data_IF_154851952956
#
_entry.id   IF_154851952956
#
_cell.length_a   1.000
_cell.length_b   1.000
_cell.length_c   1.000
_cell.angle_alpha   90.00
_cell.angle_beta   90.00
_cell.angle_gamma   90.00
#
_symmetry.space_group_name_H-M   'P 1'
#
loop_
_entity.id
_entity.type
_entity.pdbx_description
1 polymer ?
#
# COMPACT_ATOMS: atom_id res chain seq x y z
N UNK A 1 -8.40 20.59 -22.04
CA UNK A 1 -6.70 21.06 -21.56
C UNK A 1 -6.77 20.18 -20.41
N UNK A 2 -5.89 19.33 -20.32
CA UNK A 2 -5.83 18.19 -18.64
C UNK A 2 -4.70 18.60 -18.13
N UNK A 3 -4.76 19.49 -17.00
CA UNK A 3 -2.81 19.67 -16.39
C UNK A 3 -2.19 18.50 -16.10
N UNK A 4 -0.40 18.45 -16.71
CA UNK A 4 0.56 17.58 -16.23
C UNK A 4 0.41 17.44 -14.52
N UNK A 5 -0.06 16.11 -14.13
CA UNK A 5 0.11 15.62 -12.88
C UNK A 5 1.44 16.32 -12.04
N UNK A 6 1.61 16.98 -11.14
CA UNK A 6 2.61 16.86 -10.19
C UNK A 6 3.48 15.16 -9.87
N UNK A 7 4.41 15.60 -10.45
CA UNK A 7 5.20 13.76 -9.93
C UNK A 7 6.22 13.67 -8.77
N UNK A 8 5.77 13.15 -7.82
CA UNK A 8 6.69 13.76 -6.50
C UNK A 8 8.22 12.86 -6.82
N UNK A 9 9.06 13.00 -7.57
CA UNK A 9 10.40 12.61 -8.08
C UNK A 9 11.43 12.42 -6.88
N UNK A 10 11.47 13.50 -6.24
CA UNK A 10 12.35 14.20 -5.13
C UNK A 10 12.45 13.13 -3.67
N UNK A 11 10.84 12.58 -3.75
CA UNK A 11 10.87 11.56 -2.69
C UNK A 11 11.24 10.53 -2.61
N UNK A 12 11.94 9.46 -1.69
CA UNK A 12 12.16 8.35 -1.94
C UNK A 12 10.98 7.20 -2.04
N UNK A 13 11.63 6.58 -2.69
CA UNK A 13 11.01 5.58 -3.76
C UNK A 13 10.41 4.66 -3.26
N UNK A 14 8.39 4.67 -3.46
CA UNK A 14 7.87 3.49 -3.52
C UNK A 14 6.58 2.94 -4.09
N UNK A 15 6.79 2.03 -4.15
CA UNK A 15 5.20 1.30 -5.51
C UNK A 15 4.94 0.03 -4.91
N UNK A 16 3.71 0.05 -4.45
CA UNK A 16 2.82 -0.94 -4.40
C UNK A 16 2.73 -1.63 -5.17
N UNK A 17 2.69 -3.23 -4.63
CA UNK A 17 2.62 -3.74 -5.84
C UNK A 17 1.21 -4.67 -5.95
N UNK A 18 0.90 -4.63 -7.24
CA UNK A 18 -0.47 -4.95 -7.95
C UNK A 18 -0.61 -6.56 -8.24
N UNK A 19 0.34 -6.67 -8.66
CA UNK A 19 0.54 -8.40 -9.51
C UNK A 19 2.14 -8.86 -9.32
N UNK A 20 2.14 -10.12 -9.00
CA UNK A 20 3.60 -10.92 -9.12
C UNK A 20 3.29 -11.95 -10.15
N UNK A 21 4.35 -12.09 -11.17
CA UNK A 21 4.53 -12.64 -12.08
C UNK A 21 6.29 -14.08 -12.29
N UNK A 22 6.22 -15.17 -12.08
CA UNK A 22 7.38 -15.76 -12.49
C UNK A 22 7.48 -15.71 -13.99
N UNK A 23 8.94 -15.18 -14.49
CA UNK A 23 9.18 -15.30 -15.66
C UNK A 23 10.61 -16.53 -16.12
N UNK A 24 10.07 -17.42 -16.46
CA UNK A 24 11.50 -18.77 -16.70
C UNK A 24 12.19 -17.90 -17.46
N UNK A 25 14.11 -18.11 -16.80
CA UNK A 25 15.01 -17.75 -16.95
C UNK A 25 15.22 -16.10 -16.53
N UNK A 26 14.40 -15.67 -16.25
CA UNK A 26 14.57 -14.12 -15.56
C UNK A 26 14.55 -14.04 -14.12
N UNK A 27 13.53 -14.44 -13.86
CA UNK A 27 12.98 -14.34 -12.50
C UNK A 27 11.76 -13.80 -11.77
N UNK A 28 11.48 -13.56 -10.56
CA UNK A 28 10.30 -12.75 -9.84
C UNK A 28 10.01 -11.75 -10.75
N UNK A 29 9.20 -10.84 -11.08
CA UNK A 29 8.84 -9.58 -11.70
C UNK A 29 7.50 -9.18 -10.78
N UNK A 30 7.45 -8.03 -10.41
CA UNK A 30 6.28 -7.36 -10.05
C UNK A 30 5.73 -5.91 -10.62
N UNK A 31 4.50 -5.70 -10.67
CA UNK A 31 4.37 -5.10 -11.22
C UNK A 31 3.24 -4.09 -10.48
N UNK A 32 2.97 -2.79 -10.42
CA UNK A 32 2.70 -1.33 -9.97
C UNK A 32 2.77 0.25 -10.30
N UNK A 33 2.28 0.60 -9.82
CA UNK A 33 2.14 2.27 -10.41
C UNK A 33 3.60 2.26 -9.33
N UNK A 34 4.34 3.23 -9.20
CA UNK A 34 5.36 4.17 -8.55
C UNK A 34 4.62 5.31 -8.16
N UNK A 35 4.27 5.56 -7.00
CA UNK A 35 3.57 6.38 -6.44
C UNK A 35 4.60 7.41 -6.00
N UNK A 36 5.63 7.24 -5.80
CA UNK A 36 6.83 8.63 -5.54
C UNK A 36 7.99 8.04 -5.63
N UNK A 37 8.94 9.24 -6.24
CA UNK A 37 10.92 8.87 -5.91
C UNK A 37 10.70 8.02 -7.63
N UNK A 38 12.26 7.63 -7.73
CA UNK A 38 12.43 6.91 -8.79
C UNK A 38 13.68 5.84 -8.43
N UNK A 39 13.18 4.86 -8.90
CA UNK A 39 13.89 3.25 -9.15
C UNK A 39 15.01 2.97 -10.44
N UNK A 40 16.17 3.29 -9.97
CA UNK A 40 17.33 2.65 -10.82
C UNK A 40 17.74 1.32 -11.55
N UNK A 41 18.05 0.42 -12.19
CA UNK A 41 17.88 -0.30 -12.60
C UNK A 41 19.91 -0.49 -11.94
N UNK A 42 19.82 -1.97 -10.91
CA UNK A 42 20.68 -2.20 -10.12
C UNK A 42 20.93 -1.93 -8.85
N UNK A 43 19.81 -0.99 -8.18
CA UNK A 43 19.51 -0.31 -7.30
C UNK A 43 18.91 -1.08 -6.09
N UNK A 44 19.15 -1.59 -4.78
CA UNK A 44 18.81 -1.83 -3.51
C UNK A 44 17.60 -1.48 -3.62
N UNK A 45 16.37 -2.30 -2.77
CA UNK A 45 15.15 -1.78 -2.79
C UNK A 45 14.42 -2.92 -1.10
N UNK A 46 13.73 -2.51 -0.85
CA UNK A 46 13.46 -3.54 0.44
C UNK A 46 11.51 -3.51 -0.22
N UNK A 47 11.08 -5.05 -0.21
CA UNK A 47 9.96 -5.53 -0.57
C UNK A 47 9.51 -5.51 1.65
N UNK A 48 8.41 -4.59 1.70
CA UNK A 48 7.51 -4.54 2.84
C UNK A 48 6.21 -4.64 2.97
N UNK A 49 5.73 -5.13 4.41
CA UNK A 49 4.41 -4.94 4.49
C UNK A 49 4.38 -6.40 4.43
N UNK A 50 3.27 -7.28 4.93
CA UNK A 50 2.23 -8.31 5.14
C UNK A 50 3.40 -9.43 5.93
N UNK A 51 4.35 -9.58 5.25
CA UNK A 51 5.42 -10.71 5.77
C UNK A 51 6.96 -9.68 6.37
N UNK A 52 7.69 -10.50 6.45
CA UNK A 52 9.27 -9.90 7.37
C UNK A 52 9.49 -9.24 5.76
N UNK A 53 10.37 -7.94 6.45
CA UNK A 53 10.80 -6.79 5.28
C UNK A 53 12.20 -7.75 4.53
N UNK A 54 12.34 -7.66 3.65
CA UNK A 54 13.14 -8.83 2.92
C UNK A 54 14.11 -7.76 2.04
N UNK A 55 15.42 -7.46 1.41
CA UNK A 55 16.04 -6.64 0.65
C UNK A 55 15.85 -7.56 -0.91
N UNK A 56 16.28 -6.56 -1.87
CA UNK A 56 16.36 -7.11 -3.06
C UNK A 56 16.95 -5.83 -4.18
N UNK A 57 17.34 -6.59 -5.29
CA UNK A 57 18.12 -5.69 -5.87
C UNK A 57 17.14 -5.48 -7.08
N UNK A 58 16.72 -4.36 -7.68
CA UNK A 58 16.00 -4.06 -9.43
C UNK A 58 16.74 -3.89 -10.45
N UNK A 59 16.98 -5.46 -10.98
CA UNK A 59 17.51 -6.17 -12.06
C UNK A 59 16.84 -5.37 -13.43
N UNK A 60 16.02 -5.16 -13.06
CA UNK A 60 14.84 -4.55 -14.89
C UNK A 60 13.71 -3.74 -14.38
N UNK A 61 13.54 -2.80 -15.21
CA UNK A 61 12.47 -1.85 -15.11
C UNK A 61 11.61 -2.20 -17.04
N UNK A 62 10.20 -2.30 -17.15
CA UNK A 62 9.96 -2.45 -17.97
C UNK A 62 8.83 -1.97 -17.80
N UNK A 63 8.44 -1.34 -18.87
CA UNK A 63 6.96 -0.41 -19.19
C UNK A 63 6.43 -0.39 -20.80
N UNK A 64 5.45 -1.16 -21.04
CA UNK A 64 5.22 -1.63 -22.82
C UNK A 64 5.62 -2.27 -23.10
N UNK A 65 6.48 -3.31 -22.98
CA UNK A 65 7.35 -4.37 -23.89
C UNK A 65 8.75 -3.39 -23.94
N UNK A 66 8.54 -2.07 -23.18
CA UNK A 66 10.13 -1.56 -23.17
C UNK A 66 11.09 -1.67 -22.04
N UNK A 67 12.18 -2.45 -21.88
CA UNK A 67 13.11 -2.15 -21.16
C UNK A 67 13.52 -0.60 -20.56
N UNK A 68 13.51 -0.44 -19.29
CA UNK A 68 14.46 1.00 -18.91
C UNK A 68 15.05 1.18 -18.22
N UNK A 69 16.02 2.43 -18.35
CA UNK A 69 17.19 2.42 -16.94
C UNK A 69 16.64 2.88 -15.72
N UNK A 70 15.18 3.84 -15.73
CA UNK A 70 14.67 3.58 -14.74
C UNK A 70 13.29 3.88 -14.37
N UNK A 71 12.73 3.88 -13.64
CA UNK A 71 10.88 4.10 -13.36
C UNK A 71 10.87 5.21 -13.12
N UNK A 72 10.11 6.26 -12.64
CA UNK A 72 9.84 7.78 -11.69
C UNK A 72 8.34 7.59 -11.68
N UNK A 73 7.54 8.13 -10.42
CA UNK A 73 6.62 8.92 -9.56
C UNK A 73 5.61 8.67 -11.29
N UNK A 74 4.20 7.92 -11.14
CA UNK A 74 3.50 8.20 -12.17
C UNK A 74 3.52 7.24 -13.00
N UNK A 75 4.49 6.50 -13.01
CA UNK A 75 4.71 5.40 -14.19
C UNK A 75 4.07 3.85 -13.87
N UNK A 76 3.33 3.28 -14.35
CA UNK A 76 3.13 1.60 -14.21
C UNK A 76 4.02 0.64 -15.10
N UNK A 77 4.80 0.09 -14.17
CA UNK A 77 6.22 -0.54 -14.71
C UNK A 77 6.01 -2.31 -13.85
N UNK A 78 6.85 -2.55 -14.51
CA UNK A 78 7.11 -4.31 -14.28
C UNK A 78 8.77 -4.21 -13.79
N UNK A 79 9.09 -4.62 -12.34
CA UNK A 79 10.23 -4.57 -11.79
C UNK A 79 10.52 -5.96 -11.73
N UNK A 80 12.15 -6.15 -11.87
CA UNK A 80 12.56 -7.64 -12.27
C UNK A 80 13.34 -7.40 -10.92
N UNK A 81 12.50 -8.60 -9.85
CA UNK A 81 13.72 -8.68 -8.66
C UNK A 81 14.59 -9.64 -8.67
N UNK A 82 16.21 -9.20 -8.27
CA UNK A 82 17.05 -10.29 -7.77
C UNK A 82 17.12 -11.42 -6.96
N UNK A 83 16.82 -12.45 -7.06
CA UNK A 83 16.89 -14.07 -6.24
C UNK A 83 15.45 -13.69 -5.39
N UNK A 84 14.65 -13.30 -5.56
CA UNK A 84 13.28 -13.60 -5.06
C UNK A 84 12.40 -14.64 -5.54
N UNK A 85 12.15 -15.18 -4.67
CA UNK A 85 11.09 -16.45 -5.22
C UNK A 85 9.85 -16.06 -4.93
N UNK A 86 9.03 -16.22 -6.22
CA UNK A 86 7.47 -15.67 -6.09
C UNK A 86 6.59 -16.29 -5.00
N UNK A 87 6.83 -16.94 -4.22
CA UNK A 87 6.03 -17.28 -3.17
C UNK A 87 6.63 -16.14 -1.51
N UNK A 88 7.62 -15.58 -1.95
CA UNK A 88 8.36 -14.53 -1.56
C UNK A 88 7.43 -13.10 -0.86
N UNK A 89 6.91 -12.67 -2.18
CA UNK A 89 6.53 -11.86 -2.54
C UNK A 89 4.84 -11.69 -2.90
N UNK A 90 3.91 -11.44 -2.63
CA UNK A 90 2.50 -11.13 -2.97
C UNK A 90 1.89 -9.77 -2.57
N UNK A 91 0.81 -9.58 -3.32
CA UNK A 91 0.02 -8.72 -3.45
C UNK A 91 -0.21 -7.88 -2.35
N UNK A 92 -0.14 -6.31 -2.14
CA UNK A 92 -0.18 -5.47 -0.94
C UNK A 92 1.01 -5.29 -0.20
N UNK A 93 1.72 -5.89 -0.64
CA UNK A 93 3.29 -5.65 -0.43
C UNK A 93 3.66 -4.37 -0.84
N UNK A 94 4.56 -3.59 -0.45
CA UNK A 94 5.38 -2.34 -1.03
C UNK A 94 6.87 -2.82 -1.47
N UNK A 95 7.08 -2.38 -2.64
CA UNK A 95 8.99 -2.30 -3.13
C UNK A 95 9.23 -0.59 -2.84
N UNK A 96 10.64 -0.44 -1.65
CA UNK A 96 10.19 0.77 -0.80
C UNK A 96 12.44 1.24 -1.22
N UNK A 97 12.52 2.21 -1.12
CA UNK A 97 14.02 2.37 -0.81
C UNK A 97 14.07 1.95 0.66
N UNK A 98 15.52 1.64 0.92
CA UNK A 98 15.96 0.81 2.10
C UNK A 98 15.74 1.96 3.05
N UNK A 99 14.97 1.35 4.55
CA UNK A 99 15.19 1.70 5.38
C UNK A 99 13.86 3.13 5.51
N UNK A 100 13.42 3.39 4.60
CA UNK A 100 12.36 4.71 3.90
C UNK A 100 10.96 4.43 4.94
N UNK A 101 10.60 2.91 5.37
CA UNK A 101 9.42 2.27 5.70
C UNK A 101 9.44 1.58 6.53
N UNK A 102 8.49 1.80 7.85
CA UNK A 102 8.33 0.72 8.56
C UNK A 102 6.80 0.10 8.36
N UNK A 103 6.55 -0.84 8.53
CA UNK A 103 5.14 -1.06 8.86
C UNK A 103 4.55 -1.32 10.21
N UNK A 104 3.48 -1.16 10.52
CA UNK A 104 2.65 -0.72 11.46
C UNK A 104 1.37 -1.87 11.98
N UNK A 105 0.80 -1.84 12.18
CA UNK A 105 -0.55 -2.84 12.63
C UNK A 105 -1.53 -1.99 13.38
N UNK A 106 -1.16 -1.31 14.06
CA UNK A 106 -1.88 -0.01 14.44
C UNK A 106 -2.07 1.26 13.69
N UNK A 107 -2.99 1.92 13.36
CA UNK A 107 -3.08 3.64 13.38
C UNK A 107 -4.63 4.40 13.43
N UNK A 108 -4.10 5.40 13.91
CA UNK A 108 -6.03 6.80 14.39
C UNK A 108 -6.04 7.10 12.44
N UNK A 109 -7.37 6.80 12.77
CA UNK A 109 -8.34 7.63 11.19
C UNK A 109 -8.83 8.11 11.74
N UNK A 110 -9.66 9.54 11.07
CA UNK A 110 -11.03 9.36 11.11
C UNK A 110 -11.69 9.03 9.92
N UNK A 111 -13.16 8.64 10.38
CA UNK A 111 -14.07 7.61 9.56
C UNK A 111 -15.51 8.91 9.27
N UNK A 112 -15.75 8.77 7.91
CA UNK A 112 -17.20 8.87 8.06
C UNK A 112 -17.95 7.86 7.53
N UNK A 113 -19.12 7.24 8.91
CA UNK A 113 -19.72 6.26 8.52
C UNK A 113 -20.95 6.42 7.10
N UNK A 114 -20.99 5.88 6.20
CA UNK A 114 -21.87 6.21 5.27
C UNK A 114 -23.29 5.50 5.49
N UNK A 115 -24.18 6.74 5.47
CA UNK A 115 -26.06 6.67 5.55
C UNK A 115 -26.21 5.24 4.51
N UNK A 116 -27.32 4.60 4.80
CA UNK A 116 -28.26 3.69 3.88
C UNK A 116 -28.44 4.28 2.47
N UNK A 117 -28.76 5.35 2.71
CA UNK A 117 -28.82 6.51 1.35
C UNK A 117 -27.96 6.91 0.85
N UNK A 118 -27.02 6.54 1.22
CA UNK A 118 -25.30 6.99 0.50
C UNK A 118 -24.96 5.35 0.29
N UNK A 119 -25.17 3.87 0.05
CA UNK A 119 -24.90 2.99 0.09
C UNK A 119 -24.23 2.32 0.95
N UNK A 120 -24.47 3.20 2.30
CA UNK A 120 -23.36 2.22 3.48
C UNK A 120 -24.46 1.49 4.11
N UNK A 121 -24.03 1.01 5.91
CA UNK A 121 -24.59 0.22 6.63
C UNK A 121 -26.27 1.33 6.93
N UNK A 122 -27.11 0.55 7.59
CA UNK A 122 -27.94 0.78 8.44
C UNK A 122 -28.40 0.72 9.97
N UNK A 123 -27.22 -0.36 9.98
CA UNK A 123 -27.11 -0.45 11.62
C UNK A 123 -25.59 0.13 12.65
N UNK A 124 -25.98 0.69 13.86
CA UNK A 124 -24.40 1.23 14.11
C UNK A 124 -23.46 0.25 14.38
N UNK A 125 -22.25 0.35 15.33
CA UNK A 125 -21.55 -0.86 15.02
C UNK A 125 -20.83 0.03 16.74
N UNK A 126 -19.96 -1.26 17.23
CA UNK A 126 -19.66 -1.00 18.09
C UNK A 126 -18.31 -1.23 18.44
N UNK A 127 -17.23 -0.91 19.54
CA UNK A 127 -15.91 -1.11 19.71
C UNK A 127 -15.78 -2.92 19.55
N UNK A 128 -14.25 -3.00 18.94
CA UNK A 128 -14.42 -4.34 18.72
C UNK A 128 -15.01 -4.71 17.54
N UNK A 129 -15.89 -4.14 16.64
CA UNK A 129 -15.85 -4.27 15.42
C UNK A 129 -15.01 -4.55 14.35
N UNK A 130 -15.13 -5.55 13.23
CA UNK A 130 -14.16 -5.72 12.71
C UNK A 130 -14.35 -5.80 11.02
N UNK A 131 -13.88 -4.63 10.66
CA UNK A 131 -14.41 -4.94 9.49
C UNK A 131 -12.92 -5.65 8.22
N UNK A 132 -13.64 -4.87 7.30
CA UNK A 132 -11.95 -5.57 6.31
C UNK A 132 -11.59 -3.92 6.15
N UNK A 133 -10.51 -3.64 6.18
CA UNK A 133 -9.83 -2.28 5.15
C UNK A 133 -8.98 -2.52 3.92
N UNK A 134 -9.41 -1.61 3.69
CA UNK A 134 -8.48 -1.40 2.07
C UNK A 134 -7.17 -0.46 2.32
N UNK A 135 -5.72 -0.74 1.78
CA UNK A 135 -5.21 -0.33 1.97
C UNK A 135 -4.36 -0.40 0.15
N UNK A 136 -4.33 0.71 -0.46
CA UNK A 136 -3.95 0.55 -2.10
C UNK A 136 -3.78 -0.73 -2.51
N UNK A 137 -3.83 -1.47 -2.69
CA UNK A 137 -3.77 -3.19 -3.17
C UNK A 137 -4.42 -4.29 -2.49
N UNK A 138 -4.16 -4.10 -1.06
CA UNK A 138 -4.64 -4.92 -0.12
C UNK A 138 -5.63 -4.78 0.48
N UNK A 139 -6.44 -5.84 0.65
CA UNK A 139 -7.29 -5.67 1.95
C UNK A 139 -6.71 -6.88 3.20
N UNK A 140 -7.17 -6.11 4.70
CA UNK A 140 -6.99 -6.84 5.71
C UNK A 140 -8.16 -6.59 6.97
N UNK A 141 -8.61 -7.84 7.67
CA UNK A 141 -9.11 -7.60 8.50
C UNK A 141 -8.48 -6.87 9.80
N UNK A 142 -9.20 -6.39 10.40
CA UNK A 142 -8.69 -5.63 11.85
C UNK A 142 -9.74 -5.53 12.67
N UNK A 143 -9.46 -4.29 14.15
CA UNK A 143 -10.36 -4.23 14.91
C UNK A 143 -10.58 -3.02 14.87
N UNK A 144 -11.80 -2.22 15.33
CA UNK A 144 -11.65 -0.71 15.64
C UNK A 144 -12.30 -0.66 17.17
N UNK A 145 -11.08 -0.13 17.57
CA UNK A 145 -11.53 0.73 18.83
C UNK A 145 -12.04 2.30 19.22
N UNK A 146 -12.97 2.24 19.58
CA UNK A 146 -14.02 3.84 19.50
C UNK A 146 -12.97 4.49 20.83
N UNK A 147 -13.34 5.66 20.69
CA UNK A 147 -12.65 6.89 21.73
C UNK A 147 -13.22 6.83 23.05
N UNK A 148 -12.65 6.47 24.23
CA UNK A 148 -13.31 6.99 25.30
C UNK A 148 -14.46 7.54 25.42
N UNK A 149 -15.59 7.20 26.12
CA UNK A 149 -17.27 7.65 25.94
C UNK A 149 -17.97 7.21 24.88
N UNK A 150 -17.77 7.19 24.04
CA UNK A 150 -18.06 6.37 22.90
C UNK A 150 -18.85 5.07 23.13
N UNK A 151 -20.15 4.80 23.14
CA UNK A 151 -20.24 3.27 22.84
C UNK A 151 -20.77 2.69 21.31
N UNK A 152 -21.06 3.79 20.80
CA UNK A 152 -21.27 3.08 19.65
C UNK A 152 -21.32 4.20 18.36
N UNK A 153 -21.25 3.89 16.96
CA UNK A 153 -21.54 5.05 16.16
C UNK A 153 -22.27 4.70 14.99
N UNK A 154 -22.78 5.93 14.72
CA UNK A 154 -24.31 5.73 14.20
C UNK A 154 -23.81 5.86 12.41
N UNK A 155 -24.21 5.49 11.64
CA UNK A 155 -24.59 5.55 10.13
C UNK A 155 -24.94 7.64 10.22
N UNK A 156 -24.15 7.81 9.43
CA UNK A 156 -23.68 9.43 9.26
C UNK A 156 -22.84 10.28 10.29
N UNK A 157 -22.13 9.50 10.90
CA UNK A 157 -21.63 10.17 11.93
C UNK A 157 -20.20 10.32 11.52
N UNK A 158 -18.97 11.04 11.50
CA UNK A 158 -17.60 11.33 11.66
C UNK A 158 -17.31 11.01 12.76
N UNK A 159 -16.38 10.23 12.84
CA UNK A 159 -15.60 9.43 14.27
C UNK A 159 -14.04 9.30 14.05
N UNK A 160 -13.63 9.89 14.97
CA UNK A 160 -11.80 9.80 15.17
C UNK A 160 -11.56 8.28 16.16
N UNK A 161 -11.26 7.20 15.63
CA UNK A 161 -11.03 5.63 15.86
C UNK A 161 -9.56 5.36 15.87
N UNK A 162 -9.51 4.72 16.66
CA UNK A 162 -7.64 3.65 16.28
C UNK A 162 -8.32 2.24 15.61
N UNK A 163 -7.39 2.25 14.88
CA UNK A 163 -7.81 0.53 13.97
C UNK A 163 -6.55 -0.23 13.86
N UNK A 164 -7.02 -1.43 14.67
CA UNK A 164 -5.78 -2.42 14.43
C UNK A 164 -5.91 -3.37 14.25
N UNK A 165 -5.21 -3.68 13.10
CA UNK A 165 -4.48 -4.76 11.81
C UNK A 165 -4.17 -6.10 12.32
N UNK A 166 -4.61 -7.49 12.13
CA UNK A 166 -4.08 -8.89 12.36
C UNK A 166 -2.92 -8.81 11.49
N UNK A 167 -2.56 -8.30 10.63
CA UNK A 167 -1.18 -8.47 10.24
C UNK A 167 -0.55 -6.98 9.94
N UNK A 168 0.97 -7.13 9.79
CA UNK A 168 1.60 -5.67 9.29
C UNK A 168 1.71 -5.08 8.17
N UNK A 169 0.64 -3.68 8.63
CA UNK A 169 -0.07 -3.35 7.22
C UNK A 169 1.18 -1.84 7.46
N UNK A 170 1.31 -1.29 6.27
CA UNK A 170 1.62 0.14 5.98
C UNK A 170 0.72 0.93 6.32
N UNK A 171 0.60 1.73 7.33
CA UNK A 171 -0.47 2.85 7.43
C UNK A 171 -0.02 3.99 6.46
N UNK A 172 -0.95 4.76 5.85
CA UNK A 172 -0.98 5.91 4.96
C UNK A 172 -0.62 6.84 5.56
N UNK A 173 0.07 7.53 5.98
CA UNK A 173 0.58 8.80 6.55
C UNK A 173 -0.46 9.74 5.37
N UNK A 174 -1.86 9.73 5.94
CA UNK A 174 -2.22 11.10 4.97
C UNK A 174 -1.86 12.36 5.73
N UNK A 175 -1.50 13.30 4.77
CA UNK A 175 -0.85 14.87 5.21
C UNK A 175 -2.90 15.35 5.15
N UNK A 176 -3.46 15.55 5.83
CA UNK A 176 -4.47 16.39 6.26
C UNK A 176 -4.43 17.45 5.68
N UNK A 177 -4.86 18.07 4.69
CA UNK A 177 -4.74 19.51 3.74
C UNK A 177 -6.11 20.38 4.81
#
# INVERSE_FOLDING_TARGET
YIPQPERPKDQPFLMPIEDVFSISGRGTVVTGRIERGIVNVGEEIEIVGLKETTKTTCTGVEMFRKLLDQGEAGDNVGVLLRGTKREEVERGQVLAAPGTITPHTEFKCEAYVLTKEEGGRHTPFFSNYRPQFYFRTTDVTGSVELPSGTEMVMPGDNIAMTAVSYTHLRAHETKSY
#
